data_IF_730241540913
#
_entry.id   IF_730241540913
#
_cell.length_a   1.000
_cell.length_b   1.000
_cell.length_c   1.000
_cell.angle_alpha   90.00
_cell.angle_beta   90.00
_cell.angle_gamma   90.00
#
_symmetry.space_group_name_H-M   'P 1'
#
loop_
_entity.id
_entity.type
_entity.pdbx_description
1 polymer ?
#
# COMPACT_ATOMS: atom_id res chain seq x y z
N UNK A 1 14.47 17.09 24.05
CA UNK A 1 13.31 16.89 24.01
C UNK A 1 13.69 15.50 23.36
N UNK A 2 13.88 14.91 24.19
CA UNK A 2 14.44 13.49 23.85
C UNK A 2 12.68 12.71 23.15
N UNK A 3 13.00 12.34 21.94
CA UNK A 3 12.20 11.74 21.02
C UNK A 3 12.19 10.23 21.59
N UNK A 4 10.87 10.16 22.93
CA UNK A 4 11.08 8.36 23.28
C UNK A 4 10.62 7.66 21.97
N UNK A 5 11.25 7.01 21.23
CA UNK A 5 10.79 5.75 20.22
C UNK A 5 9.95 4.93 20.93
N UNK A 6 8.77 4.79 21.40
CA UNK A 6 7.77 3.99 21.55
C UNK A 6 7.78 2.38 20.88
N UNK A 7 8.60 1.75 21.64
CA UNK A 7 9.23 0.18 21.10
C UNK A 7 7.64 -0.58 21.46
N UNK A 8 6.70 -0.88 20.04
CA UNK A 8 5.60 -1.38 20.29
C UNK A 8 6.58 -3.02 20.24
N UNK A 9 5.76 -4.12 20.91
CA UNK A 9 5.90 -5.30 20.90
C UNK A 9 6.03 -6.02 19.94
N UNK A 10 6.14 -6.99 19.36
CA UNK A 10 6.40 -8.00 18.26
C UNK A 10 4.68 -8.27 18.05
N UNK A 11 4.05 -7.81 16.95
CA UNK A 11 2.72 -7.55 16.40
C UNK A 11 2.83 -9.62 16.35
N UNK A 12 1.79 -10.24 16.99
CA UNK A 12 1.59 -11.42 16.46
C UNK A 12 0.72 -11.28 15.19
N UNK A 13 0.47 -12.78 14.42
CA UNK A 13 -0.40 -12.63 13.09
C UNK A 13 -2.30 -12.40 13.51
N UNK A 14 -1.97 -13.10 14.94
CA UNK A 14 -3.63 -13.07 15.06
C UNK A 14 -4.46 -11.28 15.23
N UNK A 15 -3.50 -10.45 15.51
CA UNK A 15 -3.49 -9.17 16.09
C UNK A 15 -3.91 -7.93 14.83
N UNK A 16 -3.42 -8.74 13.92
CA UNK A 16 -3.58 -7.99 12.75
C UNK A 16 -4.77 -8.42 11.79
N UNK A 17 -5.46 -7.51 11.73
CA UNK A 17 -6.48 -7.61 10.72
C UNK A 17 -6.81 -6.57 9.11
N UNK A 18 -7.17 -7.71 8.45
CA UNK A 18 -7.07 -7.04 6.98
C UNK A 18 -8.96 -7.04 6.88
N UNK A 19 -9.23 -5.41 6.43
CA UNK A 19 -10.54 -5.29 6.33
C UNK A 19 -10.55 -4.57 5.11
N UNK A 20 -11.91 -4.73 4.19
CA UNK A 20 -12.03 -4.23 2.79
C UNK A 20 -12.12 -2.51 3.05
N UNK A 21 -11.99 -1.68 2.87
CA UNK A 21 -11.83 0.03 3.04
C UNK A 21 -13.46 0.21 1.61
N UNK A 22 -14.08 0.16 2.48
CA UNK A 22 -15.10 1.48 1.67
C UNK A 22 -15.49 3.33 1.97
N UNK A 23 -15.97 3.81 1.18
CA UNK A 23 -16.14 5.15 0.91
C UNK A 23 -16.12 6.29 2.22
N UNK A 24 -16.57 5.64 3.31
CA UNK A 24 -17.12 6.08 4.71
C UNK A 24 -15.85 5.86 5.08
N UNK A 25 -15.05 5.14 4.93
CA UNK A 25 -13.16 5.36 5.25
C UNK A 25 -12.41 6.02 5.39
N UNK A 26 -13.16 7.02 4.39
CA UNK A 26 -12.08 7.95 3.13
C UNK A 26 -11.29 9.05 4.23
N UNK A 27 -11.97 9.49 5.34
CA UNK A 27 -11.38 9.87 6.61
C UNK A 27 -10.19 9.74 7.08
N UNK A 28 -10.25 8.45 7.49
CA UNK A 28 -9.58 7.22 8.36
C UNK A 28 -8.03 7.57 7.69
N UNK A 29 -8.73 6.70 6.25
CA UNK A 29 -7.52 6.74 5.10
C UNK A 29 -6.53 8.22 4.81
N UNK A 30 -7.66 9.25 4.49
CA UNK A 30 -7.10 10.31 4.29
C UNK A 30 -5.70 11.06 5.46
N UNK A 31 -5.96 10.32 6.64
CA UNK A 31 -5.30 10.39 8.05
C UNK A 31 -4.50 9.25 7.69
N UNK A 32 -4.31 8.43 7.56
CA UNK A 32 -3.06 7.68 7.13
C UNK A 32 -2.05 8.04 5.99
N UNK A 33 -2.72 8.31 4.75
CA UNK A 33 -1.78 8.65 3.80
C UNK A 33 -0.97 10.19 3.81
N UNK A 34 -1.38 10.95 4.48
CA UNK A 34 -1.11 12.50 4.91
C UNK A 34 -0.12 11.85 6.10
N UNK A 35 0.20 10.49 6.59
CA UNK A 35 1.27 10.50 7.63
C UNK A 35 2.67 9.89 7.07
N UNK A 36 2.07 9.20 5.58
CA UNK A 36 3.16 8.29 4.29
C UNK A 36 3.33 9.15 3.26
N UNK A 37 2.75 10.05 3.11
CA UNK A 37 2.82 10.67 1.41
C UNK A 37 2.74 12.45 1.95
N UNK A 38 3.69 12.86 0.57
CA UNK A 38 3.70 14.25 0.40
C UNK A 38 3.56 14.58 -1.32
N UNK A 39 2.77 15.07 -1.99
CA UNK A 39 1.09 15.58 -1.83
C UNK A 39 0.70 14.00 -1.07
N UNK A 40 -0.48 14.43 0.02
CA UNK A 40 -1.44 13.69 0.56
C UNK A 40 -2.72 13.74 -0.07
N UNK A 41 -3.18 12.29 0.05
CA UNK A 41 -4.53 12.37 -1.08
C UNK A 41 -6.09 12.82 0.00
N UNK A 42 -6.54 13.85 -0.04
CA UNK A 42 -7.88 14.38 0.62
C UNK A 42 -8.36 13.30 0.59
N UNK A 43 -9.79 13.31 1.52
CA UNK A 43 -10.62 12.26 1.96
C UNK A 43 -11.50 12.24 0.51
N UNK A 44 -11.76 13.35 -0.32
CA UNK A 44 -12.73 13.40 -1.54
C UNK A 44 -12.33 12.69 -2.26
N UNK A 45 -10.75 13.27 -3.00
CA UNK A 45 -10.32 11.84 -3.50
C UNK A 45 -10.21 10.46 -3.45
N UNK A 46 -9.93 10.05 -2.13
CA UNK A 46 -10.11 9.01 -1.93
C UNK A 46 -11.38 8.17 -1.55
N UNK A 47 -12.95 9.19 -0.95
CA UNK A 47 -13.91 8.68 -1.39
C UNK A 47 -14.66 8.52 -2.85
N UNK A 48 -14.06 9.66 -4.00
CA UNK A 48 -14.27 9.07 -5.07
C UNK A 48 -13.82 7.97 -5.56
N UNK A 49 -12.49 7.59 -5.31
CA UNK A 49 -11.61 6.26 -5.74
C UNK A 49 -12.39 4.84 -5.69
N UNK A 50 -12.77 5.24 -4.04
CA UNK A 50 -13.27 4.07 -3.26
C UNK A 50 -14.52 3.22 -3.81
N UNK A 51 -15.44 4.44 -4.04
CA UNK A 51 -16.63 4.87 -4.62
C UNK A 51 -16.42 3.89 -6.19
N UNK A 52 -15.44 3.53 -7.07
CA UNK A 52 -15.03 3.31 -8.23
C UNK A 52 -15.25 1.53 -7.95
N UNK A 53 -16.00 1.34 -8.83
CA UNK A 53 -16.20 -0.10 -9.02
C UNK A 53 -15.22 -1.20 -9.57
N UNK A 54 -14.13 -0.08 -10.06
CA UNK A 54 -12.68 -1.17 -10.58
C UNK A 54 -11.64 -1.04 -9.18
N UNK A 55 -12.47 -0.18 -8.06
CA UNK A 55 -10.85 -0.02 -6.88
C UNK A 55 -11.12 -1.04 -6.45
N UNK A 56 -9.55 -1.76 -5.42
CA UNK A 56 -9.82 -2.63 -4.83
C UNK A 56 -8.84 -2.07 -3.37
N UNK A 57 -10.11 -1.82 -2.49
CA UNK A 57 -9.02 -1.35 -1.23
C UNK A 57 -8.80 -1.96 0.17
N UNK A 58 -7.68 -2.17 0.56
CA UNK A 58 -7.67 -2.72 2.00
C UNK A 58 -7.20 -1.77 3.26
N UNK A 59 -7.58 -2.22 4.50
CA UNK A 59 -7.12 -1.35 5.17
C UNK A 59 -6.31 -2.20 6.39
N UNK A 60 -5.08 -2.00 7.32
CA UNK A 60 -4.75 -2.86 8.17
C UNK A 60 -4.87 -2.41 8.83
N UNK A 61 -5.62 -3.18 10.02
CA UNK A 61 -5.72 -2.55 11.85
C UNK A 61 -5.22 -3.96 12.64
N UNK A 62 -4.40 -3.05 13.75
CA UNK A 62 -4.07 -3.84 14.93
C UNK A 62 -4.39 -3.49 16.19
N UNK A 63 -4.62 -4.69 17.09
CA UNK A 63 -5.15 -4.33 18.51
C UNK A 63 -3.98 -4.18 18.91
N UNK A 64 -3.62 -3.42 19.73
CA UNK A 64 -3.07 -2.99 20.87
C UNK A 64 -2.90 -3.64 22.39
N UNK A 65 -4.04 -4.03 22.81
CA UNK A 65 -4.51 -4.50 23.83
C UNK A 65 -5.69 -5.17 23.54
N UNK A 66 -5.89 -6.00 24.69
CA UNK A 66 -6.84 -7.49 24.68
C UNK A 66 -8.33 -7.24 24.38
N UNK A 67 -8.14 -5.77 24.85
CA UNK A 67 -10.08 -5.25 25.22
C UNK A 67 -9.92 -3.82 24.14
N UNK A 68 -8.99 -3.00 23.75
CA UNK A 68 -9.26 -2.17 23.06
C UNK A 68 -9.24 -2.32 21.37
N UNK A 69 -9.80 -0.75 21.09
CA UNK A 69 -10.19 -0.80 19.46
C UNK A 69 -9.42 -1.30 18.91
N UNK A 70 -9.23 -1.64 17.66
CA UNK A 70 -8.46 -2.34 16.82
C UNK A 70 -8.27 -0.68 15.88
N UNK A 71 -6.42 -0.19 15.85
CA UNK A 71 -6.51 0.85 15.26
C UNK A 71 -5.59 0.42 13.60
N UNK A 72 -5.92 1.78 12.84
CA UNK A 72 -5.66 1.72 11.34
C UNK A 72 -4.29 2.03 11.43
N UNK A 73 -3.09 0.70 10.75
CA UNK A 73 -1.73 1.24 10.40
C UNK A 73 -1.30 1.07 9.06
N UNK A 74 -2.09 0.94 8.00
CA UNK A 74 -1.82 0.28 6.65
C UNK A 74 -2.88 0.40 6.37
N UNK A 75 -2.38 0.89 4.63
CA UNK A 75 -3.65 0.64 3.72
C UNK A 75 -3.00 -0.06 2.15
N UNK A 76 -3.77 -0.33 1.56
CA UNK A 76 -3.06 -1.00 -0.23
C UNK A 76 -4.31 -0.28 -1.27
N UNK A 77 -4.15 0.01 -2.11
CA UNK A 77 -5.35 0.14 -3.07
C UNK A 77 -4.33 0.13 -4.25
N UNK A 78 -5.59 -0.70 -4.72
CA UNK A 78 -5.59 -0.64 -6.81
C UNK A 78 -6.48 -0.93 -7.07
N UNK A 79 -6.23 -0.94 -8.72
CA UNK A 79 -7.78 -0.51 -9.52
C UNK A 79 -7.33 -1.56 -10.76
N UNK A 80 -8.28 -2.27 -11.38
CA UNK A 80 -8.63 -3.00 -12.07
C UNK A 80 -9.27 -2.39 -13.83
N UNK A 81 -8.43 -2.33 -14.60
CA UNK A 81 -9.09 -1.97 -15.99
C UNK A 81 -9.09 -3.12 -16.53
N UNK A 82 -10.05 -3.50 -17.64
CA UNK A 82 -9.92 -4.50 -18.37
C UNK A 82 -9.47 -5.81 -17.84
N UNK A 83 -8.24 -6.23 -18.18
CA UNK A 83 -7.15 -7.23 -17.67
C UNK A 83 -6.11 -7.32 -17.17
N UNK A 84 -6.00 -6.01 -17.04
CA UNK A 84 -4.58 -5.36 -16.18
C UNK A 84 -4.65 -4.79 -15.06
N UNK A 85 -4.07 -4.79 -13.72
CA UNK A 85 -4.49 -3.57 -12.57
C UNK A 85 -2.96 -3.10 -12.18
N UNK A 86 -3.64 -2.05 -11.22
CA UNK A 86 -2.58 -1.05 -11.00
C UNK A 86 -2.74 -0.82 -9.24
N UNK A 87 -1.13 -1.16 -8.66
CA UNK A 87 -1.04 -0.53 -7.38
C UNK A 87 -0.88 0.73 -6.92
N UNK A 88 -1.99 2.01 -7.21
CA UNK A 88 -1.80 3.10 -6.57
C UNK A 88 -1.42 3.69 -5.44
N UNK A 89 -1.46 2.85 -4.59
CA UNK A 89 -0.76 3.85 -3.12
C UNK A 89 -0.71 2.49 -2.15
N UNK A 90 0.36 2.06 -1.54
CA UNK A 90 0.43 1.42 -0.42
C UNK A 90 1.11 2.09 0.50
N UNK A 91 0.86 1.81 1.91
CA UNK A 91 1.98 2.48 2.90
C UNK A 91 1.29 1.29 4.54
N UNK A 92 2.44 1.92 5.73
CA UNK A 92 2.30 1.11 6.54
C UNK A 92 3.21 2.35 7.64
N UNK A 93 2.45 3.01 8.38
CA UNK A 93 2.61 3.98 9.47
C UNK A 93 3.77 3.69 10.10
N UNK A 94 4.74 4.27 10.17
CA UNK A 94 6.97 3.98 10.59
C UNK A 94 6.38 3.06 11.79
N UNK A 95 5.59 3.20 12.84
CA UNK A 95 5.83 2.22 14.12
C UNK A 95 5.79 1.09 13.87
N UNK A 96 4.80 0.63 12.91
CA UNK A 96 4.50 -0.30 12.39
C UNK A 96 5.12 -1.36 11.26
N UNK A 97 6.10 -0.75 10.72
CA UNK A 97 7.03 -1.07 9.56
C UNK A 97 8.09 -2.53 10.08
N UNK A 98 7.84 -3.13 8.98
CA UNK A 98 9.10 -4.29 9.43
C UNK A 98 8.34 -5.43 10.21
N UNK A 99 6.91 -5.15 9.76
CA UNK A 99 6.25 -6.28 11.01
C UNK A 99 5.65 -7.42 9.80
N UNK A 100 5.77 -7.34 8.46
CA UNK A 100 5.15 -8.00 7.94
C UNK A 100 3.55 -7.29 7.10
N UNK A 101 3.36 -6.46 7.89
CA UNK A 101 2.20 -5.53 7.28
C UNK A 101 1.75 -5.26 5.99
N UNK A 102 2.90 -5.00 5.31
CA UNK A 102 3.00 -4.14 3.70
C UNK A 102 2.98 -5.29 3.19
N UNK A 103 3.53 -7.09 3.58
CA UNK A 103 3.31 -8.32 2.67
C UNK A 103 2.23 -8.83 2.94
N UNK A 104 1.56 -8.79 3.94
CA UNK A 104 -0.04 -9.13 3.73
C UNK A 104 -0.90 -8.33 3.40
N UNK A 105 -0.48 -6.81 3.01
CA UNK A 105 -1.57 -5.83 2.42
C UNK A 105 -1.13 -6.29 0.88
N UNK A 106 -0.23 -5.98 0.70
CA UNK A 106 0.51 -6.54 -0.75
C UNK A 106 -0.47 -8.10 -1.32
N UNK A 107 -0.08 -9.04 -0.23
CA UNK A 107 -0.53 -10.13 -0.51
C UNK A 107 -2.39 -10.36 -1.00
N UNK A 108 -2.94 -9.51 0.27
CA UNK A 108 -4.32 -9.08 0.08
C UNK A 108 -5.00 -8.61 -1.08
N UNK A 109 -3.84 -7.44 -1.58
CA UNK A 109 -4.68 -6.68 -2.99
C UNK A 109 -4.08 -7.44 -4.21
N UNK A 110 -3.30 -8.39 -3.90
CA UNK A 110 -2.82 -8.89 -5.41
C UNK A 110 -4.12 -10.27 -5.76
N UNK A 111 -4.74 -10.91 -4.57
CA UNK A 111 -5.60 -11.66 -4.29
C UNK A 111 -7.14 -10.94 -5.42
N UNK A 112 -7.16 -9.44 -4.32
CA UNK A 112 -8.36 -9.25 -4.79
C UNK A 112 -8.18 -8.73 -6.48
N UNK A 113 -7.15 -7.99 -6.90
CA UNK A 113 -7.67 -7.45 -8.42
C UNK A 113 -7.25 -8.98 -9.11
N UNK A 114 -7.04 -10.22 -8.57
CA UNK A 114 -7.02 -11.44 -9.72
C UNK A 114 -8.54 -11.96 -9.62
N UNK A 115 -9.08 -11.94 -8.35
CA UNK A 115 -10.50 -12.64 -8.68
C UNK A 115 -11.27 -11.76 -9.20
N UNK A 116 -10.75 -10.03 -9.46
CA UNK A 116 -12.04 -9.34 -10.39
C UNK A 116 -11.37 -9.60 -11.59
N UNK A 117 -10.46 -10.33 -12.30
CA UNK A 117 -9.83 -10.79 -13.48
C UNK A 117 -9.10 -10.18 -14.22
N UNK A 118 -8.29 -9.07 -13.47
CA UNK A 118 -6.86 -9.18 -13.87
C UNK A 118 -5.55 -10.19 -13.91
N UNK A 119 -5.20 -9.76 -15.21
CA UNK A 119 -4.32 -11.33 -15.48
C UNK A 119 -2.76 -10.54 -15.47
N UNK A 120 -2.18 -9.02 -15.58
CA UNK A 120 -1.57 -8.47 -14.65
C UNK A 120 -1.05 -7.27 -14.12
N UNK A 121 -0.47 -6.98 -13.12
CA UNK A 121 -0.65 -6.17 -11.92
C UNK A 121 0.86 -5.59 -12.33
N UNK A 122 0.60 -4.07 -12.34
CA UNK A 122 1.82 -3.22 -11.99
C UNK A 122 1.68 -2.11 -11.27
N UNK A 123 2.85 -1.81 -11.00
CA UNK A 123 3.17 -0.31 -10.12
C UNK A 123 4.57 0.56 -10.61
N UNK A 124 4.17 1.76 -10.08
CA UNK A 124 5.54 2.41 -10.41
C UNK A 124 6.44 2.47 -8.36
N UNK A 125 7.87 2.63 -8.47
CA UNK A 125 8.60 2.84 -7.31
C UNK A 125 9.91 3.61 -7.62
N UNK A 126 9.97 5.00 -6.48
CA UNK A 126 11.18 4.90 -6.68
C UNK A 126 12.08 4.40 -6.57
N UNK A 127 13.21 4.50 -7.84
CA UNK A 127 14.30 3.39 -8.06
C UNK A 127 15.18 3.31 -6.26
N UNK A 128 15.16 4.34 -5.67
CA UNK A 128 16.06 5.00 -4.03
C UNK A 128 15.14 4.10 -3.03
N UNK A 129 14.06 3.37 -2.97
CA UNK A 129 13.15 2.50 -2.08
C UNK A 129 13.36 1.11 -1.95
N UNK A 130 14.70 0.82 -1.70
CA UNK A 130 15.28 -0.51 -1.24
C UNK A 130 13.85 -1.47 0.01
N UNK A 131 12.93 -0.51 0.54
CA UNK A 131 12.26 -1.31 1.34
C UNK A 131 11.23 -1.86 0.68
N UNK A 132 10.26 -1.34 -0.39
CA UNK A 132 9.53 -1.47 -1.45
C UNK A 132 9.96 -2.22 -2.23
N UNK A 133 11.16 -2.26 -3.07
CA UNK A 133 11.86 -2.81 -3.81
C UNK A 133 11.55 -4.16 -3.60
N UNK A 134 12.64 -4.81 -2.06
CA UNK A 134 12.67 -5.87 -1.51
C UNK A 134 10.73 -6.32 -1.49
N UNK A 135 10.35 -5.66 -0.88
CA UNK A 135 8.56 -6.43 -0.71
C UNK A 135 8.36 -6.90 -2.64
N UNK A 136 8.31 -6.14 -3.46
CA UNK A 136 7.93 -6.28 -4.84
C UNK A 136 8.54 -7.69 -5.42
N UNK A 137 9.97 -7.22 -5.15
CA UNK A 137 10.61 -8.22 -5.73
C UNK A 137 10.35 -9.93 -5.23
N UNK A 138 10.05 -9.76 -3.39
CA UNK A 138 9.54 -11.39 -3.06
C UNK A 138 8.29 -11.80 -3.35
N UNK A 139 7.89 -10.95 -4.58
CA UNK A 139 6.35 -10.84 -4.63
C UNK A 139 6.52 -11.19 -5.97
N UNK A 140 7.65 -11.56 -6.64
CA UNK A 140 8.02 -11.80 -8.13
C UNK A 140 7.17 -10.77 -9.02
N UNK A 141 7.23 -9.52 -8.84
CA UNK A 141 7.75 -8.20 -9.73
C UNK A 141 8.64 -8.59 -10.34
N UNK A 142 9.04 -7.88 -11.57
CA UNK A 142 9.70 -7.72 -12.11
C UNK A 142 9.63 -6.63 -12.92
N UNK A 143 11.54 -5.51 -13.07
CA UNK A 143 11.11 -4.24 -13.96
C UNK A 143 11.06 -4.71 -15.15
N UNK A 144 9.59 -3.46 -15.47
CA UNK A 144 9.17 -3.83 -17.10
C UNK A 144 9.59 -2.37 -17.47
N UNK A 145 9.55 -1.68 -17.07
CA UNK A 145 9.79 -0.08 -17.35
C UNK A 145 10.72 0.60 -16.33
N UNK A 146 10.93 1.84 -16.85
CA UNK A 146 11.89 2.90 -16.56
C UNK A 146 10.99 4.42 -16.85
N UNK A 147 11.47 5.14 -15.89
CA UNK A 147 10.74 7.04 -16.22
C UNK A 147 11.62 7.34 -15.56
N UNK A 148 12.73 7.86 -16.44
CA UNK A 148 13.97 8.52 -15.59
C UNK A 148 13.23 10.29 -15.12
N UNK A 149 13.74 10.88 -13.99
CA UNK A 149 13.53 11.88 -13.35
C UNK A 149 12.20 11.96 -12.87
N UNK A 150 10.98 11.21 -12.62
CA UNK A 150 10.02 11.15 -12.51
C UNK A 150 9.62 11.50 -11.31
N UNK A 151 10.00 11.32 -10.24
CA UNK A 151 10.25 12.15 -8.79
C UNK A 151 10.86 12.94 -8.77
N UNK A 152 10.74 14.40 -7.76
CA UNK A 152 11.18 15.47 -7.55
C UNK A 152 11.05 16.22 -6.69
N UNK A 153 12.60 15.51 -6.10
CA UNK A 153 12.76 16.27 -4.93
C UNK A 153 12.57 18.09 -4.35
N UNK A 154 12.46 18.81 -3.25
CA UNK A 154 12.03 19.63 -3.14
C UNK A 154 13.85 20.49 -3.06
N UNK A 155 14.48 19.79 -3.01
CA UNK A 155 16.02 20.51 -3.08
C UNK A 155 16.49 20.41 -4.40
N UNK A 156 15.53 20.03 -5.28
CA UNK A 156 15.92 19.91 -6.96
C UNK A 156 16.52 18.90 -7.79
N UNK A 157 16.77 17.66 -6.78
CA UNK A 157 17.30 16.57 -6.96
C UNK A 157 15.66 15.54 -7.59
N UNK A 158 16.45 14.77 -8.54
CA UNK A 158 14.96 13.56 -9.60
C UNK A 158 15.65 12.06 -9.26
N UNK A 159 14.84 11.58 -9.03
CA UNK A 159 14.95 10.33 -8.74
C UNK A 159 13.94 9.50 -9.86
N UNK A 160 14.45 8.21 -10.80
CA UNK A 160 13.82 7.69 -11.31
C UNK A 160 12.95 6.49 -11.10
N UNK A 161 11.70 6.30 -11.19
CA UNK A 161 10.82 5.66 -11.51
C UNK A 161 10.79 4.35 -12.34
N UNK A 162 11.15 3.12 -11.04
CA UNK A 162 10.54 1.98 -11.62
C UNK A 162 9.47 1.39 -12.16
N UNK A 163 8.99 0.59 -13.20
CA UNK A 163 7.75 -0.13 -13.40
C UNK A 163 7.93 -1.06 -12.92
N UNK A 164 7.41 -1.79 -12.47
CA UNK A 164 7.39 -3.15 -12.15
C UNK A 164 5.80 -3.66 -12.34
N UNK A 165 6.41 -5.00 -12.91
CA UNK A 165 4.92 -6.15 -13.57
C UNK A 165 4.75 -7.10 -12.82
N UNK A 166 4.03 -7.46 -12.33
CA UNK A 166 4.02 -9.14 -12.42
C UNK A 166 2.13 -9.80 -13.28
N UNK A 167 2.84 -11.07 -13.59
CA UNK A 167 1.87 -11.72 -14.69
C UNK A 167 0.80 -12.40 -13.31
N UNK A 168 -0.04 -12.77 -13.43
CA UNK A 168 -1.13 -13.22 -11.89
C UNK A 168 -1.85 -14.29 -13.02
N UNK A 169 -1.51 -14.78 -13.87
CA UNK A 169 -2.47 -16.10 -14.35
C UNK A 169 -2.13 -17.43 -14.06
N UNK A 170 -0.27 -17.09 -13.82
CA UNK A 170 0.12 -18.58 -12.95
C UNK A 170 0.10 -18.65 -11.50
N UNK A 171 -0.51 -17.63 -11.33
CA UNK A 171 -0.56 -17.78 -9.47
C UNK A 171 -1.73 -18.92 -9.03
N UNK A 172 -1.16 -19.68 -8.44
CA UNK A 172 -2.35 -20.46 -7.58
C UNK A 172 -3.65 -19.98 -6.73
#
# INVERSE_FOLDING_TARGET
MTSTTESYPPIEDRYVSLLWAEAEMAEELALLHAQLFDPAWDANALRDLLADPGASALVAKVRLRELGPPVPVGFAIGRVAADEAEVLTIGVTTPFQRRGIGLKLANGLLRAVATSGAKRLFLEVAKGNAAALGLYHSLGFKEVGRRQGYYKGPDGSSADALTLGLDLTNKP
#
